data_IF_015814954782
#
_entry.id   IF_015814954782
#
_cell.length_a   1.000
_cell.length_b   1.000
_cell.length_c   1.000
_cell.angle_alpha   90.00
_cell.angle_beta   90.00
_cell.angle_gamma   90.00
#
_symmetry.space_group_name_H-M   'P 1'
#
loop_
_entity.id
_entity.type
_entity.pdbx_description
1 polymer ?
#
# COMPACT_ATOMS: atom_id res chain seq x y z
N UNK A 1 5.96 88.05 -25.38
CA UNK A 1 7.12 87.78 -26.13
C UNK A 1 7.48 86.21 -25.88
N UNK A 2 7.37 85.13 -26.67
CA UNK A 2 7.13 85.62 -28.33
C UNK A 2 5.68 84.57 -28.55
N UNK A 3 5.16 84.95 -29.52
CA UNK A 3 3.93 84.28 -30.63
C UNK A 3 4.38 83.77 -31.85
N UNK A 4 4.54 82.79 -32.39
CA UNK A 4 4.10 81.95 -33.92
C UNK A 4 3.80 80.85 -33.69
N UNK A 5 2.43 80.35 -33.71
CA UNK A 5 1.35 79.80 -34.61
C UNK A 5 1.99 79.38 -36.29
N UNK A 6 1.20 78.50 -36.56
CA UNK A 6 0.01 77.97 -38.28
C UNK A 6 1.03 76.62 -38.29
N UNK A 7 0.17 75.68 -38.83
CA UNK A 7 -0.14 75.09 -39.92
C UNK A 7 0.38 73.88 -40.52
N UNK A 8 -0.17 72.61 -40.86
CA UNK A 8 -0.34 71.22 -41.11
C UNK A 8 -1.18 70.64 -41.41
N UNK A 9 -2.24 71.23 -41.83
CA UNK A 9 -3.18 70.28 -42.25
C UNK A 9 -3.24 69.76 -43.63
N UNK A 10 -3.64 68.54 -43.98
CA UNK A 10 -3.40 67.57 -45.50
C UNK A 10 -2.58 67.32 -45.57
N UNK A 11 -2.30 65.37 -46.14
CA UNK A 11 -3.19 65.32 -47.21
C UNK A 11 -2.73 63.44 -46.61
N UNK A 12 -3.56 62.12 -46.78
CA UNK A 12 -3.76 61.41 -47.88
C UNK A 12 -4.88 60.32 -47.03
N UNK A 13 -5.65 60.31 -47.20
CA UNK A 13 -7.11 58.94 -48.19
C UNK A 13 -6.37 58.31 -48.26
N UNK A 14 -7.86 56.82 -47.61
CA UNK A 14 -8.19 55.84 -47.69
C UNK A 14 -7.43 54.30 -47.22
N UNK A 15 -8.73 53.41 -47.08
CA UNK A 15 -8.85 52.32 -46.93
C UNK A 15 -8.13 51.58 -45.87
N UNK A 16 -8.89 50.26 -44.70
CA UNK A 16 -10.02 49.89 -45.06
C UNK A 16 -10.41 49.60 -43.45
N UNK A 17 -11.59 49.14 -43.26
CA UNK A 17 -12.09 48.57 -42.12
C UNK A 17 -11.91 46.78 -42.15
N UNK A 18 -10.76 46.40 -41.87
CA UNK A 18 -10.61 45.12 -41.24
C UNK A 18 -11.42 44.33 -40.31
N UNK A 19 -12.33 43.72 -40.71
CA UNK A 19 -12.82 42.82 -39.34
C UNK A 19 -12.35 41.70 -38.75
N UNK A 20 -12.27 42.34 -37.62
CA UNK A 20 -11.40 41.02 -37.14
C UNK A 20 -12.23 39.19 -36.84
N UNK A 21 -12.32 38.55 -37.58
CA UNK A 21 -12.73 37.26 -37.69
C UNK A 21 -13.31 36.66 -36.26
N UNK A 22 -13.96 36.64 -35.87
CA UNK A 22 -15.16 36.32 -34.98
C UNK A 22 -14.85 35.10 -34.65
N UNK A 23 -14.02 33.68 -35.47
CA UNK A 23 -13.37 32.81 -35.55
C UNK A 23 -12.58 32.40 -34.97
N UNK A 24 -11.60 33.49 -34.82
CA UNK A 24 -10.29 32.97 -33.74
C UNK A 24 -10.19 33.36 -32.66
N UNK A 25 -10.95 34.00 -31.93
CA UNK A 25 -10.95 34.29 -30.78
C UNK A 25 -11.91 33.59 -29.85
N UNK A 26 -13.04 32.78 -30.24
CA UNK A 26 -13.95 32.02 -30.17
C UNK A 26 -13.04 30.19 -30.26
N UNK A 27 -12.05 30.09 -31.04
CA UNK A 27 -11.54 29.04 -30.83
C UNK A 27 -10.29 28.77 -29.89
N UNK A 28 -9.48 29.82 -29.36
CA UNK A 28 -8.82 30.25 -28.36
C UNK A 28 -9.44 30.12 -26.81
N UNK A 29 -10.28 30.55 -26.89
CA UNK A 29 -11.67 30.40 -25.55
C UNK A 29 -12.36 29.28 -25.35
N UNK A 30 -12.61 28.57 -25.95
CA UNK A 30 -12.93 27.12 -26.30
C UNK A 30 -11.90 26.41 -26.31
N UNK A 31 -10.83 25.85 -26.58
CA UNK A 31 -9.12 25.40 -26.13
C UNK A 31 -8.95 25.73 -24.37
N UNK A 32 -9.10 26.97 -24.10
CA UNK A 32 -8.81 27.00 -22.55
C UNK A 32 -9.63 26.48 -21.88
N UNK A 33 -11.12 26.33 -22.37
CA UNK A 33 -12.15 26.34 -21.54
C UNK A 33 -11.97 24.46 -21.30
N UNK A 34 -11.73 23.83 -22.45
CA UNK A 34 -11.38 22.68 -21.94
C UNK A 34 -10.40 21.85 -21.47
N UNK A 35 -9.41 22.82 -21.20
CA UNK A 35 -8.31 22.65 -20.18
C UNK A 35 -8.62 22.68 -18.86
N UNK A 36 -10.15 23.19 -18.73
CA UNK A 36 -9.87 23.33 -16.98
C UNK A 36 -11.10 22.81 -16.58
N UNK A 37 -11.30 21.58 -17.68
CA UNK A 37 -12.36 20.39 -17.41
C UNK A 37 -12.07 19.10 -17.20
N UNK A 38 -10.41 18.52 -17.72
CA UNK A 38 -9.97 17.83 -16.90
C UNK A 38 -9.75 17.40 -15.26
N UNK A 39 -10.46 16.42 -15.22
CA UNK A 39 -10.83 16.50 -13.38
C UNK A 39 -9.12 15.97 -12.82
N UNK A 40 -9.06 16.79 -11.62
CA UNK A 40 -7.95 16.37 -11.55
C UNK A 40 -7.45 14.95 -11.57
N UNK A 41 -6.53 14.65 -11.82
CA UNK A 41 -6.35 12.85 -11.48
C UNK A 41 -6.22 13.02 -9.94
N UNK A 42 -6.59 12.24 -9.01
CA UNK A 42 -6.54 12.08 -7.69
C UNK A 42 -5.47 11.09 -7.70
N UNK A 43 -4.58 12.17 -7.55
CA UNK A 43 -2.99 10.75 -7.34
C UNK A 43 -2.97 10.09 -6.10
N UNK A 44 -3.33 9.15 -5.30
CA UNK A 44 -3.70 8.67 -4.07
C UNK A 44 -2.85 7.20 -3.98
N UNK A 45 -2.08 6.82 -2.81
CA UNK A 45 -1.56 5.12 -2.83
C UNK A 45 -2.68 5.15 -1.52
N UNK A 46 -3.38 4.69 -1.69
CA UNK A 46 -4.90 4.44 -1.29
C UNK A 46 -4.40 3.42 0.14
N UNK A 47 -3.63 2.78 -0.25
CA UNK A 47 -3.17 1.63 0.55
C UNK A 47 -1.86 2.05 1.72
N UNK A 48 -1.89 3.31 2.03
CA UNK A 48 -0.84 3.87 3.23
C UNK A 48 -1.62 4.41 3.94
N UNK A 49 -0.86 5.18 5.00
CA UNK A 49 -1.31 6.24 5.94
C UNK A 49 -1.93 7.62 5.08
N UNK A 50 -3.22 7.97 5.56
CA UNK A 50 -4.35 9.20 5.04
C UNK A 50 -3.35 10.32 5.70
N UNK A 51 -2.87 10.25 6.59
CA UNK A 51 -1.85 11.18 6.98
C UNK A 51 -0.59 12.25 5.63
N UNK A 52 -0.33 10.87 4.89
CA UNK A 52 0.31 10.98 4.12
C UNK A 52 -0.36 11.48 2.66
N UNK A 53 -1.28 11.21 2.27
CA UNK A 53 -2.11 11.80 0.80
C UNK A 53 -2.01 13.02 0.41
N UNK A 54 -1.86 14.20 0.74
CA UNK A 54 -1.43 15.37 1.00
C UNK A 54 -0.45 15.81 -0.07
N UNK A 55 0.52 14.84 0.56
CA UNK A 55 1.99 14.86 -0.41
C UNK A 55 1.75 14.30 -1.60
N UNK A 56 1.38 13.60 -2.00
CA UNK A 56 1.00 12.95 -3.39
C UNK A 56 0.87 13.71 -4.19
N UNK A 57 1.30 14.03 -5.26
CA UNK A 57 1.13 14.62 -6.31
C UNK A 57 1.93 14.25 -7.63
N UNK A 58 1.05 14.22 -9.32
CA UNK A 58 1.13 14.12 -10.30
C UNK A 58 1.59 12.70 -10.17
N UNK A 59 2.70 12.44 -10.59
CA UNK A 59 2.90 10.84 -11.57
C UNK A 59 4.08 9.86 -10.54
N UNK A 60 4.00 9.44 -9.57
CA UNK A 60 4.71 8.15 -9.33
C UNK A 60 6.60 8.21 -10.13
N UNK A 61 7.14 8.29 -9.74
CA UNK A 61 8.43 8.19 -10.92
C UNK A 61 9.20 6.64 -10.31
N UNK A 62 9.48 6.55 -9.01
CA UNK A 62 9.86 5.00 -8.76
C UNK A 62 8.86 4.08 -7.22
N UNK A 63 9.48 2.89 -7.90
CA UNK A 63 8.86 2.37 -7.27
C UNK A 63 9.55 1.12 -6.53
N UNK A 64 9.72 1.36 -5.06
CA UNK A 64 10.70 0.71 -4.05
C UNK A 64 9.96 -0.84 -3.56
N UNK A 65 11.08 -1.69 -4.11
CA UNK A 65 10.07 -3.18 -3.72
C UNK A 65 11.25 -3.73 -2.52
N UNK A 66 10.72 -4.17 -1.51
CA UNK A 66 10.96 -4.93 -0.13
C UNK A 66 11.19 -6.22 -0.30
N UNK A 67 12.60 -7.16 -1.04
CA UNK A 67 13.56 -7.85 -1.21
C UNK A 67 13.60 -9.07 -0.01
N UNK A 68 12.95 -9.97 0.00
CA UNK A 68 13.47 -11.29 1.26
C UNK A 68 14.58 -12.24 0.15
N UNK A 69 15.94 -11.80 0.51
CA UNK A 69 17.21 -12.88 0.19
C UNK A 69 16.96 -14.05 0.45
N UNK A 70 17.19 -15.22 -0.61
CA UNK A 70 17.05 -16.30 -0.80
C UNK A 70 18.54 -17.18 -1.07
N UNK A 71 18.87 -18.12 -0.95
CA UNK A 71 20.06 -18.77 -0.76
C UNK A 71 20.22 -19.05 -2.36
N UNK A 72 21.82 -18.90 -2.96
CA UNK A 72 21.89 -19.38 -4.47
C UNK A 72 21.46 -18.23 -5.12
N UNK A 73 20.81 -16.84 -4.53
CA UNK A 73 20.16 -15.70 -5.48
C UNK A 73 20.96 -14.84 -5.14
N UNK A 74 21.68 -14.06 -6.10
CA UNK A 74 22.44 -12.93 -6.07
C UNK A 74 23.46 -12.66 -4.61
N UNK A 75 23.47 -11.93 -4.06
CA UNK A 75 24.06 -11.81 -2.67
C UNK A 75 23.18 -12.41 -1.67
N UNK A 76 22.68 -13.04 -1.84
CA UNK A 76 21.54 -13.40 -0.57
C UNK A 76 21.16 -12.73 0.68
N UNK A 77 21.23 -11.72 0.22
CA UNK A 77 20.69 -10.83 1.14
C UNK A 77 19.29 -10.16 1.02
N UNK A 78 18.53 -9.75 2.13
CA UNK A 78 17.25 -8.50 2.00
C UNK A 78 17.77 -7.44 1.65
N UNK A 79 17.13 -7.19 0.65
CA UNK A 79 17.32 -5.64 0.16
C UNK A 79 16.14 -4.46 -0.67
N UNK A 80 15.95 -3.65 -0.35
CA UNK A 80 15.16 -2.45 -1.00
C UNK A 80 15.60 -2.58 -2.45
N UNK A 81 15.04 -2.89 -3.46
CA UNK A 81 15.11 -2.53 -5.27
C UNK A 81 14.48 -1.68 -5.55
N UNK A 82 15.11 -0.33 -6.14
CA UNK A 82 14.30 0.72 -6.86
C UNK A 82 14.37 0.60 -8.58
N UNK A 83 12.98 0.61 -8.92
CA UNK A 83 12.43 0.43 -10.06
C UNK A 83 12.46 1.82 -10.49
N UNK A 84 12.16 2.44 -12.39
CA UNK A 84 12.00 3.42 -12.57
C UNK A 84 10.72 3.25 -13.19
N UNK A 85 9.63 4.02 -12.68
CA UNK A 85 7.94 3.54 -13.28
C UNK A 85 7.70 4.74 -13.56
N UNK A 86 8.70 5.55 -14.46
CA UNK A 86 7.90 6.63 -15.26
C UNK A 86 7.53 6.34 -16.91
N UNK A 87 6.33 6.29 -17.40
CA UNK A 87 5.87 6.06 -19.17
C UNK A 87 7.05 6.80 -19.84
N UNK A 88 7.25 5.73 -20.42
CA UNK A 88 7.99 6.62 -21.80
C UNK A 88 9.88 6.48 -21.55
N UNK A 89 10.06 6.78 -20.05
CA UNK A 89 11.55 6.96 -19.55
C UNK A 89 12.32 5.46 -20.19
N UNK A 90 13.26 5.78 -20.67
CA UNK A 90 14.41 4.76 -21.10
C UNK A 90 15.18 3.45 -20.47
N UNK A 91 14.62 3.92 -18.98
CA UNK A 91 14.89 2.56 -17.83
C UNK A 91 13.30 2.52 -17.63
N UNK A 92 12.10 2.56 -18.25
CA UNK A 92 11.10 2.08 -17.80
C UNK A 92 11.14 0.80 -17.76
N UNK A 93 10.69 0.17 -16.47
CA UNK A 93 10.29 -1.35 -15.81
C UNK A 93 11.67 -1.65 -15.73
N UNK A 94 12.64 -1.30 -15.43
CA UNK A 94 14.44 -1.49 -15.08
C UNK A 94 14.53 -1.13 -13.75
N UNK A 95 15.28 -2.42 -13.16
CA UNK A 95 16.01 -1.80 -12.11
C UNK A 95 16.64 -1.12 -12.06
N UNK A 96 17.03 0.35 -11.30
CA UNK A 96 17.75 1.45 -11.13
C UNK A 96 19.00 1.47 -9.94
N UNK A 97 18.82 0.71 -8.79
CA UNK A 97 19.03 0.95 -7.92
C UNK A 97 18.93 -0.07 -6.94
N UNK A 98 19.67 -0.82 -6.25
CA UNK A 98 19.70 -1.72 -4.89
C UNK A 98 20.63 -1.68 -3.86
N UNK A 99 20.10 -1.72 -2.62
CA UNK A 99 20.61 -1.40 -1.33
C UNK A 99 20.24 -3.16 -0.39
N UNK A 100 21.43 -3.72 -0.14
CA UNK A 100 21.47 -4.89 0.22
C UNK A 100 21.74 -4.38 1.81
N UNK A 101 21.17 -5.08 2.65
CA UNK A 101 21.33 -4.86 4.01
C UNK A 101 21.93 -5.84 5.18
N UNK A 102 22.44 -6.91 4.35
CA UNK A 102 23.01 -8.27 5.07
C UNK A 102 22.12 -9.09 5.59
N UNK A 103 22.15 -10.56 5.53
CA UNK A 103 21.54 -11.57 5.70
C UNK A 103 20.34 -11.71 5.21
N UNK A 104 19.28 -12.80 6.35
CA UNK A 104 17.89 -13.33 5.76
C UNK A 104 17.08 -13.26 6.99
N UNK A 105 15.78 -12.17 7.04
CA UNK A 105 15.66 -12.29 8.02
C UNK A 105 13.88 -12.33 7.98
N UNK A 106 13.35 -12.87 6.79
CA UNK A 106 12.04 -12.41 6.34
C UNK A 106 11.67 -11.00 5.99
N UNK A 107 12.15 -10.28 5.26
CA UNK A 107 12.02 -9.00 4.89
C UNK A 107 10.58 -9.08 4.04
N UNK A 108 9.68 -8.50 4.92
CA UNK A 108 7.89 -8.54 4.65
C UNK A 108 7.21 -7.10 4.08
N UNK A 109 7.01 -6.25 5.17
CA UNK A 109 6.45 -4.78 5.22
C UNK A 109 7.11 -3.78 5.13
N UNK A 110 6.69 -2.71 4.54
CA UNK A 110 7.41 -0.91 4.79
C UNK A 110 6.43 -0.30 4.92
N UNK A 111 6.90 0.69 5.02
CA UNK A 111 6.11 2.50 5.54
C UNK A 111 7.11 3.47 5.73
N UNK A 112 6.00 4.49 5.42
CA UNK A 112 6.90 5.71 5.40
C UNK A 112 6.66 6.28 6.78
N UNK A 113 7.58 7.52 7.03
CA UNK A 113 7.25 8.66 7.81
C UNK A 113 6.06 9.85 7.13
N UNK A 114 5.74 10.52 8.22
CA UNK A 114 4.54 11.32 7.96
C UNK A 114 4.53 11.97 6.74
N UNK A 115 6.09 12.48 6.66
CA UNK A 115 6.55 13.38 6.07
C UNK A 115 7.08 13.02 4.59
N UNK A 116 6.88 11.52 4.77
CA UNK A 116 7.39 10.81 3.32
C UNK A 116 8.95 10.21 2.66
N UNK A 117 9.78 11.27 3.83
CA UNK A 117 10.67 11.13 3.60
C UNK A 117 11.98 9.96 4.15
N UNK A 118 11.58 9.14 4.88
CA UNK A 118 12.03 7.44 5.15
C UNK A 118 11.32 6.56 5.06
N UNK A 119 11.61 5.38 4.42
CA UNK A 119 11.41 4.57 4.12
C UNK A 119 11.20 3.23 5.37
N UNK A 120 10.74 2.85 6.22
CA UNK A 120 10.87 1.79 7.33
C UNK A 120 10.51 1.01 6.89
N UNK A 121 11.31 -0.35 7.03
CA UNK A 121 11.04 -1.66 6.49
C UNK A 121 11.60 -2.67 7.36
N UNK A 122 10.50 -3.91 7.57
CA UNK A 122 10.89 -4.89 8.89
C UNK A 122 11.12 -6.08 8.24
N UNK A 123 11.67 -6.71 9.36
CA UNK A 123 12.20 -7.96 9.35
C UNK A 123 11.43 -8.90 10.25
N UNK A 124 10.77 -10.12 9.77
CA UNK A 124 10.08 -10.58 10.81
C UNK A 124 10.14 -12.00 11.52
N UNK A 125 11.23 -11.83 11.32
CA UNK A 125 12.20 -13.26 12.24
C UNK A 125 13.65 -12.65 12.97
N UNK A 126 14.34 -11.81 12.51
CA UNK A 126 15.61 -10.98 13.35
C UNK A 126 15.08 -10.22 14.07
N UNK A 127 13.76 -9.33 13.93
CA UNK A 127 12.83 -8.64 14.30
C UNK A 127 13.84 -6.77 14.07
N UNK A 128 14.51 -6.84 13.10
CA UNK A 128 15.39 -5.88 12.58
C UNK A 128 14.52 -4.84 12.07
N UNK A 129 14.53 -3.51 12.07
CA UNK A 129 13.73 -2.57 11.00
C UNK A 129 14.78 -1.72 10.33
N UNK A 130 14.72 -1.53 9.53
CA UNK A 130 15.57 -0.54 8.61
C UNK A 130 15.42 0.92 8.10
N UNK A 131 15.20 2.07 8.19
CA UNK A 131 15.00 2.94 7.87
C UNK A 131 16.26 3.59 6.66
N UNK A 132 15.51 3.78 5.38
CA UNK A 132 16.04 4.67 4.22
C UNK A 132 15.46 5.58 4.07
N UNK A 133 16.71 6.70 3.76
CA UNK A 133 16.57 8.37 3.27
C UNK A 133 16.06 7.71 1.68
N UNK A 134 14.73 8.21 1.23
CA UNK A 134 14.19 8.26 -0.07
C UNK A 134 13.95 9.72 -0.64
N UNK A 135 13.42 10.59 0.46
CA UNK A 135 13.24 11.91 0.44
C UNK A 135 14.23 12.86 -0.14
N UNK A 136 15.92 12.44 0.05
CA UNK A 136 16.97 13.34 -0.50
C UNK A 136 16.84 12.61 -2.17
N UNK A 137 17.10 11.94 -2.60
CA UNK A 137 17.04 11.32 -3.71
C UNK A 137 16.08 10.11 -3.87
N UNK A 138 14.71 9.49 -4.38
CA UNK A 138 14.30 8.60 -4.58
C UNK A 138 15.00 7.70 -5.14
N UNK A 139 15.91 7.73 -6.22
CA UNK A 139 16.21 7.15 -7.51
C UNK A 139 17.55 6.20 -6.83
N UNK A 140 18.01 6.95 -5.85
CA UNK A 140 19.26 5.95 -5.11
C UNK A 140 18.91 6.36 -3.75
N UNK A 141 18.02 5.59 -3.01
CA UNK A 141 17.55 5.22 -1.52
C UNK A 141 18.99 5.06 -0.86
N UNK A 142 19.24 5.57 0.56
CA UNK A 142 20.21 5.38 1.77
C UNK A 142 19.81 5.01 2.62
N UNK A 143 20.39 3.78 3.13
CA UNK A 143 20.45 3.47 4.67
C UNK A 143 20.82 3.70 5.75
N UNK A 144 20.21 4.54 6.67
CA UNK A 144 20.61 5.84 7.70
C UNK A 144 20.23 5.35 8.67
N UNK A 145 19.57 4.18 9.28
CA UNK A 145 19.27 3.88 10.74
C UNK A 145 18.63 2.13 10.31
N UNK A 146 19.83 1.26 11.46
CA UNK A 146 19.17 -0.03 11.92
C UNK A 146 18.28 0.34 13.36
N UNK A 147 17.34 -0.42 12.92
CA UNK A 147 16.64 -0.44 15.01
C UNK A 147 16.85 -2.25 15.42
N UNK A 148 17.63 -2.45 16.07
CA UNK A 148 17.60 -3.73 16.45
C UNK A 148 16.87 -4.90 18.11
N UNK A 149 16.89 -3.87 18.67
CA UNK A 149 16.65 -3.74 19.58
C UNK A 149 14.93 -3.63 20.19
N UNK A 150 14.42 -3.86 19.15
CA UNK A 150 12.47 -3.72 19.27
C UNK A 150 12.44 -4.78 19.88
N UNK A 151 12.61 -6.01 20.37
CA UNK A 151 11.99 -7.41 21.06
C UNK A 151 12.64 -7.30 22.06
N UNK A 152 13.86 -6.36 22.83
CA UNK A 152 14.35 -6.29 23.99
C UNK A 152 13.46 -5.32 24.90
N UNK A 153 13.48 -4.21 23.98
CA UNK A 153 12.52 -2.47 24.64
C UNK A 153 10.87 -3.17 25.04
N UNK A 154 10.50 -4.23 24.07
CA UNK A 154 9.17 -4.15 23.99
C UNK A 154 8.27 -4.91 24.56
N UNK A 155 9.28 -6.86 24.17
CA UNK A 155 8.80 -7.97 24.39
C UNK A 155 7.97 -8.45 23.21
N UNK A 156 7.90 -7.30 22.06
CA UNK A 156 7.01 -7.88 20.59
C UNK A 156 8.30 -8.16 19.42
N UNK A 157 7.60 -9.38 18.69
CA UNK A 157 8.65 -9.76 17.55
C UNK A 157 7.56 -9.80 16.72
N UNK A 158 8.45 -9.96 15.08
CA UNK A 158 7.71 -9.95 13.96
C UNK A 158 6.85 -8.29 13.24
N UNK A 159 7.35 -7.43 13.33
CA UNK A 159 7.45 -6.06 13.06
C UNK A 159 6.74 -6.05 11.39
N UNK A 160 5.27 -6.03 11.16
CA UNK A 160 4.54 -6.11 10.14
C UNK A 160 4.47 -4.85 10.03
N UNK A 161 2.79 -4.28 10.37
CA UNK A 161 2.37 -2.80 9.43
C UNK A 161 3.45 -1.79 10.25
N UNK A 162 3.45 -0.68 9.24
CA UNK A 162 4.37 0.11 9.79
C UNK A 162 3.51 1.59 8.86
N UNK A 163 2.91 1.91 9.95
CA UNK A 163 1.96 3.21 9.86
C UNK A 163 2.36 4.81 10.24
N UNK A 164 2.02 5.52 9.33
CA UNK A 164 2.60 6.80 9.40
C UNK A 164 1.57 7.30 10.32
N UNK A 165 2.23 8.35 11.72
CA UNK A 165 0.96 8.88 12.42
C UNK A 165 1.80 10.51 11.87
N UNK A 166 1.01 11.69 12.55
CA UNK A 166 1.85 12.93 12.61
C UNK A 166 2.78 12.85 14.01
N UNK A 167 4.49 13.07 13.13
CA UNK A 167 5.24 13.09 13.77
C UNK A 167 6.03 11.45 14.66
N UNK A 168 5.07 10.79 14.19
CA UNK A 168 5.11 9.46 14.29
C UNK A 168 5.47 8.56 13.42
N UNK A 169 5.45 6.77 14.33
CA UNK A 169 5.28 5.76 13.12
C UNK A 169 4.95 4.82 14.48
N UNK A 170 3.88 4.10 13.68
CA UNK A 170 2.71 3.04 14.60
C UNK A 170 3.18 1.51 13.83
N UNK A 171 3.68 0.89 14.50
CA UNK A 171 4.11 -0.35 14.25
C UNK A 171 4.03 -1.81 14.65
N UNK A 172 2.30 -2.39 13.92
CA UNK A 172 1.75 -3.91 14.48
C UNK A 172 3.04 -4.62 14.58
N UNK A 173 3.15 -5.09 15.82
CA UNK A 173 4.08 -6.59 15.51
C UNK A 173 3.34 -8.21 15.35
N UNK A 174 3.68 -8.79 15.19
CA UNK A 174 2.65 -10.30 15.32
C UNK A 174 2.85 -11.27 16.48
N UNK A 175 4.24 -11.29 17.01
CA UNK A 175 4.02 -12.02 18.05
C UNK A 175 4.68 -11.63 19.44
N UNK A 176 5.25 -12.43 20.31
CA UNK A 176 6.27 -11.84 21.15
C UNK A 176 7.48 -13.08 21.76
N UNK A 177 8.22 -12.40 22.19
CA UNK A 177 9.53 -13.33 22.72
C UNK A 177 9.64 -13.86 23.35
N UNK A 178 8.44 -13.94 24.47
CA UNK A 178 8.13 -14.82 25.73
C UNK A 178 7.57 -16.78 25.05
N UNK A 179 6.93 -16.40 24.18
CA UNK A 179 6.71 -18.20 23.37
C UNK A 179 6.46 -18.25 21.97
N UNK A 180 6.66 -16.94 21.14
CA UNK A 180 6.92 -17.24 20.35
C UNK A 180 5.05 -17.42 19.02
N UNK A 181 4.23 -17.22 20.25
CA UNK A 181 2.95 -17.22 19.84
C UNK A 181 2.18 -15.87 19.30
N UNK A 182 0.97 -16.27 19.17
CA UNK A 182 0.14 -14.87 18.19
C UNK A 182 0.11 -13.89 19.26
N UNK A 183 0.07 -13.45 20.43
CA UNK A 183 -0.33 -12.70 21.41
C UNK A 183 1.02 -11.56 21.10
N UNK A 184 0.64 -10.27 20.77
CA UNK A 184 1.16 -9.39 20.38
C UNK A 184 0.86 -7.83 20.93
N UNK A 185 0.94 -6.72 20.41
CA UNK A 185 0.90 -5.52 20.83
C UNK A 185 1.43 -4.53 19.39
N UNK A 186 0.75 -3.06 19.74
CA UNK A 186 1.39 -2.20 18.73
C UNK A 186 2.47 -1.16 19.49
N UNK A 187 3.86 -0.67 18.77
CA UNK A 187 4.61 -0.37 19.25
C UNK A 187 4.46 0.96 18.85
N UNK A 188 4.99 2.22 19.30
CA UNK A 188 4.65 4.01 18.59
C UNK A 188 6.05 4.21 18.49
N UNK A 189 6.56 4.54 17.51
CA UNK A 189 8.18 5.10 17.86
C UNK A 189 7.72 7.26 17.50
N UNK A 190 8.85 6.89 17.82
CA UNK A 190 9.17 9.02 17.29
C UNK A 190 9.63 8.67 15.60
N UNK A 191 9.67 9.50 14.88
CA UNK A 191 10.45 9.53 13.48
C UNK A 191 11.93 9.30 13.62
N UNK A 192 12.60 9.56 14.63
CA UNK A 192 13.86 8.99 14.75
C UNK A 192 14.29 7.74 15.12
N UNK A 193 13.28 6.85 15.38
CA UNK A 193 13.40 5.38 15.98
C UNK A 193 13.51 5.15 17.28
N UNK A 194 12.80 5.92 18.26
CA UNK A 194 12.78 5.85 19.28
C UNK A 194 11.75 5.21 19.64
N UNK A 195 11.42 4.25 20.93
CA UNK A 195 10.23 3.75 21.01
C UNK A 195 9.59 4.87 22.81
N UNK A 196 8.37 5.24 21.92
CA UNK A 196 7.46 6.13 22.86
C UNK A 196 6.84 5.21 24.05
N UNK A 197 5.63 4.18 23.13
CA UNK A 197 5.13 3.44 23.71
C UNK A 197 4.82 1.86 23.07
N UNK A 198 4.52 1.11 24.01
CA UNK A 198 4.02 -0.40 23.29
C UNK A 198 2.83 -0.37 24.13
N UNK A 199 1.66 -1.18 23.60
CA UNK A 199 0.72 -0.94 23.56
C UNK A 199 0.03 -2.45 23.41
N UNK A 200 -0.22 -3.33 24.28
CA UNK A 200 -1.09 -4.64 24.30
C UNK A 200 -2.07 -4.80 23.45
N UNK A 201 -2.31 -6.04 22.51
CA UNK A 201 -3.51 -6.08 21.97
C UNK A 201 -4.44 -7.04 22.81
N UNK A 202 -6.10 -6.26 22.60
CA UNK A 202 -6.93 -6.79 23.90
C UNK A 202 -7.02 -8.14 23.90
N UNK A 203 -7.39 -9.26 25.10
CA UNK A 203 -7.13 -10.14 25.66
C UNK A 203 -8.77 -9.97 26.68
N UNK A 204 -9.78 -8.81 26.77
CA UNK A 204 -10.92 -8.46 27.65
C UNK A 204 -11.86 -8.53 26.38
N UNK A 205 -13.11 -8.66 26.27
CA UNK A 205 -14.32 -8.18 25.72
C UNK A 205 -14.38 -9.14 24.77
N UNK A 206 -13.59 -10.25 24.39
CA UNK A 206 -13.75 -10.95 23.18
C UNK A 206 -12.62 -11.01 22.01
N UNK A 207 -11.84 -10.09 22.73
CA UNK A 207 -10.15 -10.11 22.10
C UNK A 207 -9.39 -11.40 22.15
N UNK A 208 -8.24 -11.67 20.48
CA UNK A 208 -7.59 -12.89 21.04
C UNK A 208 -6.28 -12.34 21.72
N UNK A 209 -5.91 -11.45 21.36
CA UNK A 209 -4.91 -10.94 21.69
C UNK A 209 -3.56 -10.29 20.24
N UNK A 210 -3.97 -11.07 19.13
CA UNK A 210 -3.15 -11.21 18.01
C UNK A 210 -3.28 -9.56 16.90
N UNK A 211 -2.55 -9.97 16.42
CA UNK A 211 -2.27 -8.34 15.40
C UNK A 211 -1.96 -8.73 13.99
N UNK A 212 -2.13 -7.89 13.08
CA UNK A 212 -2.04 -8.14 11.52
C UNK A 212 -1.73 -6.61 11.37
N UNK A 213 -2.52 -5.79 10.56
CA UNK A 213 -2.33 -4.84 9.79
C UNK A 213 -3.09 -3.73 10.41
N UNK A 214 -2.89 -2.44 10.65
CA UNK A 214 -3.57 -1.24 10.81
C UNK A 214 -4.13 -0.44 9.44
N UNK A 215 -4.96 0.36 10.12
CA UNK A 215 -5.62 1.31 8.80
C UNK A 215 -6.63 2.61 10.13
N UNK A 216 -6.11 3.58 9.16
CA UNK A 216 -6.85 4.54 10.39
C UNK A 216 -8.16 5.64 9.60
N UNK A 217 -9.34 5.66 9.91
CA UNK A 217 -10.10 6.99 9.51
C UNK A 217 -10.17 8.39 10.45
N UNK A 218 -9.12 9.13 9.94
CA UNK A 218 -9.03 10.14 10.71
C UNK A 218 -10.08 11.18 10.75
N UNK A 219 -11.11 11.10 10.15
CA UNK A 219 -12.16 12.10 9.95
C UNK A 219 -13.28 11.50 11.34
N UNK A 220 -13.21 9.98 11.80
CA UNK A 220 -14.24 9.74 12.77
C UNK A 220 -12.90 9.32 14.06
N UNK A 221 -11.65 9.82 13.82
CA UNK A 221 -10.92 9.79 15.14
C UNK A 221 -10.51 7.72 15.46
N UNK A 222 -10.63 6.93 14.36
CA UNK A 222 -10.71 5.53 14.19
C UNK A 222 -9.54 4.76 13.83
N UNK A 223 -9.35 3.71 14.46
CA UNK A 223 -7.73 2.93 14.09
C UNK A 223 -8.67 1.56 14.04
N UNK A 224 -8.68 0.71 13.01
CA UNK A 224 -8.73 -0.65 13.25
C UNK A 224 -7.49 -1.69 12.83
N UNK A 225 -7.19 -2.81 13.80
CA UNK A 225 -6.25 -3.61 13.68
C UNK A 225 -7.20 -4.45 13.51
N UNK A 226 -6.12 -5.58 13.01
CA UNK A 226 -6.71 -7.22 12.31
C UNK A 226 -5.83 -8.16 12.96
N UNK A 227 -5.98 -9.27 12.92
CA UNK A 227 -5.44 -10.54 13.66
C UNK A 227 -5.01 -11.75 12.66
N UNK A 228 -3.78 -12.39 12.77
CA UNK A 228 -3.07 -13.59 11.73
C UNK A 228 -2.70 -14.57 12.75
N UNK A 229 -1.37 -14.98 12.80
CA UNK A 229 -0.62 -16.07 13.90
C UNK A 229 0.80 -15.30 13.79
N UNK A 230 1.46 -16.14 15.42
CA UNK A 230 2.71 -15.93 15.78
C UNK A 230 3.50 -16.63 14.87
N UNK A 231 5.42 -16.10 15.27
CA UNK A 231 6.09 -16.59 14.47
C UNK A 231 6.01 -18.34 14.78
N UNK A 232 5.37 -18.84 15.58
CA UNK A 232 5.96 -20.49 15.36
C UNK A 232 5.30 -21.35 14.22
N UNK A 233 3.90 -20.35 13.77
CA UNK A 233 2.93 -20.85 13.08
C UNK A 233 3.66 -20.32 11.28
N UNK A 234 4.16 -19.10 11.39
CA UNK A 234 4.34 -18.34 10.08
C UNK A 234 5.42 -18.55 9.52
N UNK A 235 6.07 -18.62 10.89
CA UNK A 235 7.92 -19.65 10.21
C UNK A 235 7.66 -21.08 10.13
N UNK A 236 6.80 -21.89 10.04
CA UNK A 236 6.29 -23.16 9.98
C UNK A 236 6.47 -23.31 8.60
N UNK A 237 6.84 -24.66 8.04
CA UNK A 237 6.70 -24.84 6.39
C UNK A 237 5.13 -25.06 6.49
N UNK A 238 4.33 -24.14 5.11
CA UNK A 238 2.74 -24.62 4.79
C UNK A 238 2.15 -25.94 5.12
N UNK A 239 2.97 -26.79 4.25
CA UNK A 239 2.30 -28.51 4.38
C UNK A 239 2.38 -28.51 5.40
N UNK A 240 3.11 -28.72 6.79
CA UNK A 240 3.41 -28.92 8.13
C UNK A 240 2.28 -28.27 8.83
N UNK A 241 1.96 -26.92 8.66
CA UNK A 241 1.17 -25.96 9.32
C UNK A 241 -0.06 -26.61 8.77
N UNK A 242 -0.63 -26.67 7.55
CA UNK A 242 -2.11 -27.24 7.29
C UNK A 242 -2.89 -28.67 7.46
N UNK A 243 -1.42 -29.25 8.14
CA UNK A 243 -1.63 -30.80 8.50
C UNK A 243 -1.47 -30.68 10.11
N UNK A 244 -1.37 -29.62 11.06
CA UNK A 244 -1.37 -29.67 12.37
C UNK A 244 -2.69 -28.90 12.83
N UNK A 245 -3.06 -29.67 13.27
CA UNK A 245 -4.65 -29.10 13.61
C UNK A 245 -4.46 -28.28 15.14
N UNK A 246 -3.32 -28.42 15.56
CA UNK A 246 -3.01 -27.52 17.34
C UNK A 246 -2.66 -26.08 16.66
N UNK A 247 -1.67 -26.33 15.45
CA UNK A 247 -0.63 -25.02 14.60
C UNK A 247 -2.42 -24.21 14.31
N UNK A 248 -3.26 -24.98 13.66
CA UNK A 248 -4.37 -24.36 12.74
C UNK A 248 -5.43 -23.83 13.95
N UNK A 249 -5.50 -24.02 14.68
CA UNK A 249 -6.23 -23.17 15.96
C UNK A 249 -5.53 -21.86 16.48
N UNK A 250 -4.40 -21.57 16.21
CA UNK A 250 -3.25 -20.17 16.47
C UNK A 250 -3.18 -19.14 15.33
N UNK A 251 -4.32 -19.36 14.79
CA UNK A 251 -4.87 -18.21 14.01
C UNK A 251 -5.61 -16.96 14.77
N UNK A 252 -5.74 -16.02 14.58
CA UNK A 252 -6.10 -14.83 14.58
C UNK A 252 -7.65 -14.73 14.17
N UNK A 253 -8.96 -14.14 14.89
CA UNK A 253 -10.47 -14.49 14.54
C UNK A 253 -11.00 -12.81 15.12
N UNK A 254 -10.35 -11.49 14.90
CA UNK A 254 -10.95 -10.80 15.34
C UNK A 254 -10.52 -9.53 14.91
N UNK A 255 -11.42 -8.35 14.81
CA UNK A 255 -10.76 -7.39 14.33
C UNK A 255 -10.78 -6.18 15.28
N UNK A 256 -10.10 -5.11 15.96
CA UNK A 256 -10.33 -4.10 16.78
C UNK A 256 -10.98 -3.29 16.69
N UNK A 257 -11.65 -2.29 17.11
CA UNK A 257 -11.51 -0.67 16.87
C UNK A 257 -11.30 0.05 18.05
N UNK A 258 -10.42 0.97 17.24
CA UNK A 258 -9.42 2.20 18.47
C UNK A 258 -10.15 3.28 18.02
N UNK A 259 -10.28 3.69 19.04
CA UNK A 259 -9.83 5.21 19.95
C UNK A 259 -8.41 5.29 19.13
N UNK A 260 -8.51 6.68 18.07
CA UNK A 260 -6.99 6.71 17.73
C UNK A 260 -6.10 7.56 18.86
N UNK A 261 -6.82 8.53 19.27
CA UNK A 261 -6.28 9.77 20.09
C UNK A 261 -5.83 8.90 21.48
N UNK A 262 -6.66 8.16 21.76
CA UNK A 262 -6.68 7.89 23.08
C UNK A 262 -5.44 6.30 23.29
N UNK A 263 -5.78 6.29 21.95
CA UNK A 263 -4.72 4.47 22.16
C UNK A 263 -5.50 3.43 22.81
N UNK A 264 -6.92 3.77 22.88
CA UNK A 264 -8.07 2.42 23.80
C UNK A 264 -8.77 1.87 22.64
N UNK A 265 -9.01 0.31 22.80
CA UNK A 265 -9.49 -0.36 22.26
C UNK A 265 -11.16 -0.31 22.73
N UNK A 266 -12.02 -0.06 21.71
CA UNK A 266 -13.57 0.40 21.85
C UNK A 266 -13.93 -0.92 21.48
N UNK A 267 -13.96 -1.50 20.74
CA UNK A 267 -15.41 -2.54 20.34
C UNK A 267 -13.94 -3.92 19.58
N UNK A 268 -14.86 -5.17 19.71
CA UNK A 268 -13.71 -5.94 19.56
C UNK A 268 -15.07 -6.87 18.50
N UNK A 269 -14.57 -6.69 17.03
CA UNK A 269 -15.52 -7.91 16.16
C UNK A 269 -15.03 -9.12 16.15
N UNK A 270 -15.87 -10.24 16.07
CA UNK A 270 -15.68 -11.71 15.63
C UNK A 270 -15.57 -11.53 14.29
N UNK A 271 -14.07 -11.84 13.36
CA UNK A 271 -14.11 -11.78 11.77
C UNK A 271 -13.11 -13.01 12.03
N UNK A 272 -14.16 -14.62 11.58
CA UNK A 272 -12.99 -15.50 11.59
C UNK A 272 -12.55 -15.70 10.25
N UNK A 273 -10.74 -16.10 10.60
CA UNK A 273 -10.58 -17.29 9.52
C UNK A 273 -9.03 -16.11 8.89
N UNK A 274 -8.58 -15.42 9.73
CA UNK A 274 -7.49 -14.46 9.56
C UNK A 274 -7.82 -13.27 9.13
N UNK A 275 -8.54 -12.33 9.74
CA UNK A 275 -8.37 -10.95 8.99
C UNK A 275 -7.32 -10.70 8.89
N UNK A 276 -6.76 -10.25 7.28
CA UNK A 276 -5.80 -9.62 6.88
C UNK A 276 -5.46 -8.01 6.88
N UNK A 277 -5.51 -7.75 5.56
CA UNK A 277 -5.40 -6.49 5.13
C UNK A 277 -6.41 -5.27 5.46
N UNK A 278 -6.78 -4.23 5.59
CA UNK A 278 -7.63 -3.97 6.01
C UNK A 278 -7.47 -2.75 5.26
N UNK A 279 -8.71 -1.93 4.51
CA UNK A 279 -8.95 -0.63 3.58
C UNK A 279 -9.83 -0.05 3.80
N UNK A 280 -9.77 1.35 4.85
CA UNK A 280 -10.76 2.20 5.01
C UNK A 280 -11.43 3.10 3.21
N UNK A 281 -12.58 3.25 2.89
CA UNK A 281 -13.02 4.15 1.70
C UNK A 281 -12.83 5.81 1.95
N UNK A 282 -11.61 6.13 1.59
CA UNK A 282 -10.74 7.31 1.95
C UNK A 282 -11.72 8.96 1.60
N UNK A 283 -12.45 7.94 0.30
CA UNK A 283 -13.51 8.78 -0.07
C UNK A 283 -14.05 10.15 0.53
N UNK A 284 -14.36 11.42 0.12
CA UNK A 284 -14.88 11.94 1.10
C UNK A 284 -16.85 11.43 1.42
N UNK A 285 -16.69 11.58 2.90
CA UNK A 285 -18.53 10.78 3.33
C UNK A 285 -18.16 9.19 3.22
N UNK A 286 -17.06 8.23 2.58
CA UNK A 286 -17.35 6.96 3.14
C UNK A 286 -16.62 6.63 4.15
N UNK A 287 -17.63 6.24 5.58
CA UNK A 287 -17.06 5.88 6.44
C UNK A 287 -17.12 4.26 6.56
N UNK A 288 -16.75 3.88 6.07
CA UNK A 288 -16.51 2.20 6.33
C UNK A 288 -14.88 1.51 5.81
N UNK A 289 -14.80 0.34 6.15
CA UNK A 289 -13.84 -0.49 6.10
C UNK A 289 -14.03 -1.55 5.35
N UNK A 290 -12.92 -2.26 4.62
CA UNK A 290 -13.26 -3.66 4.27
C UNK A 290 -11.67 -4.66 4.49
N UNK A 291 -12.17 -5.86 4.62
CA UNK A 291 -10.99 -6.76 4.99
C UNK A 291 -11.42 -7.95 4.09
N UNK A 292 -9.98 -8.73 4.06
CA UNK A 292 -10.28 -9.83 3.46
C UNK A 292 -9.87 -11.21 4.26
N UNK A 293 -10.37 -12.15 4.60
CA UNK A 293 -9.76 -13.43 5.24
C UNK A 293 -9.11 -14.48 4.78
N UNK A 294 -8.01 -14.73 5.36
CA UNK A 294 -7.28 -15.70 4.31
C UNK A 294 -7.75 -17.56 4.37
N UNK A 295 -8.41 -18.16 5.76
CA UNK A 295 -8.87 -18.90 6.11
C UNK A 295 -10.21 -19.43 4.93
N UNK A 296 -11.22 -18.35 6.02
CA UNK A 296 -12.41 -18.06 5.31
C UNK A 296 -12.26 -17.45 3.45
N UNK A 297 -11.58 -17.01 2.91
CA UNK A 297 -11.97 -17.03 1.80
C UNK A 297 -12.83 -15.82 1.64
N UNK A 298 -13.56 -14.77 2.90
CA UNK A 298 -14.46 -13.83 2.34
C UNK A 298 -13.90 -12.63 2.56
N UNK A 299 -14.69 -11.42 1.90
CA UNK A 299 -14.81 -9.81 2.15
C UNK A 299 -15.51 -9.78 3.30
N UNK A 300 -14.85 -9.06 4.92
CA UNK A 300 -15.81 -8.18 5.50
C UNK A 300 -15.89 -6.80 5.36
N UNK A 301 -16.81 -6.25 5.68
CA UNK A 301 -17.24 -4.64 5.56
C UNK A 301 -17.31 -4.25 7.35
N UNK A 302 -16.51 -3.41 7.47
CA UNK A 302 -16.75 -2.82 8.69
C UNK A 302 -17.51 -1.51 8.62
N UNK A 303 -18.40 -1.43 9.03
CA UNK A 303 -19.74 0.00 9.02
C UNK A 303 -20.82 -0.06 9.77
N UNK A 304 -20.76 1.20 10.08
CA UNK A 304 -21.91 1.69 10.89
C UNK A 304 -23.46 1.49 10.40
N UNK A 305 -24.22 0.96 11.32
CA UNK A 305 -25.46 0.22 11.00
C UNK A 305 -26.55 1.90 11.35
N UNK A 306 -28.49 1.42 11.43
CA UNK A 306 -28.87 2.41 10.93
C UNK A 306 -29.37 3.07 12.57
N UNK A 307 -28.51 2.67 13.78
CA UNK A 307 -28.13 2.91 15.33
C UNK A 307 -26.84 3.56 15.19
N UNK A 308 -26.23 3.62 14.07
CA UNK A 308 -24.61 4.46 14.47
C UNK A 308 -24.03 3.28 14.86
N UNK A 309 -24.28 2.07 15.27
CA UNK A 309 -23.43 1.44 15.93
C UNK A 309 -22.49 1.07 15.24
N UNK A 310 -21.27 0.56 15.14
CA UNK A 310 -20.47 -0.39 14.51
C UNK A 310 -20.52 -1.71 14.12
N UNK A 311 -20.55 -2.09 12.52
CA UNK A 311 -20.27 -3.73 12.79
C UNK A 311 -19.25 -3.98 12.04
N UNK A 312 -18.75 -5.29 12.14
CA UNK A 312 -18.28 -6.09 10.87
C UNK A 312 -19.19 -7.14 10.66
N UNK A 313 -19.27 -7.84 8.92
CA UNK A 313 -20.14 -8.20 8.56
C UNK A 313 -19.67 -9.20 7.13
N UNK A 314 -19.84 -10.14 6.86
CA UNK A 314 -19.38 -10.63 5.55
C UNK A 314 -20.06 -10.45 4.24
N UNK A 315 -19.69 -9.95 3.57
CA UNK A 315 -20.65 -9.21 2.17
C UNK A 315 -19.86 -9.58 0.66
N UNK A 316 -18.74 -10.57 1.06
CA UNK A 316 -18.65 -11.90 -0.85
C UNK A 316 -17.73 -12.50 -0.31
N UNK A 317 -18.32 -13.76 -0.79
CA UNK A 317 -16.96 -14.85 -1.08
C UNK A 317 -15.96 -14.35 -2.12
N UNK A 318 -14.67 -14.44 -1.89
CA UNK A 318 -13.79 -14.40 -2.53
C UNK A 318 -13.79 -15.96 -3.76
N UNK A 319 -13.76 -16.63 -3.01
CA UNK A 319 -13.40 -18.41 -3.39
C UNK A 319 -13.87 -19.49 -2.62
N UNK A 320 -13.96 -20.62 -3.12
CA UNK A 320 -13.80 -21.93 -2.29
C UNK A 320 -13.02 -21.47 -1.21
N UNK A 321 -12.80 -21.61 0.26
CA UNK A 321 -12.05 -22.01 1.15
C UNK A 321 -11.91 -23.46 0.99
N UNK A 322 -12.20 -24.32 0.90
CA UNK A 322 -12.08 -25.89 0.96
C UNK A 322 -10.75 -26.19 -0.34
N UNK A 323 -10.75 -25.06 -1.37
CA UNK A 323 -9.63 -25.17 -2.23
C UNK A 323 -8.31 -24.68 -2.09
N UNK A 324 -8.57 -23.78 -0.65
CA UNK A 324 -7.62 -22.97 0.02
C UNK A 324 -6.92 -21.87 -1.51
N UNK A 325 -7.42 -21.30 -1.51
CA UNK A 325 -6.99 -19.75 -2.35
C UNK A 325 -6.38 -19.07 -2.00
N UNK A 326 -6.43 -18.81 -0.49
CA UNK A 326 -5.60 -17.92 0.55
C UNK A 326 -5.88 -16.47 -0.24
N UNK A 327 -6.92 -15.60 0.48
CA UNK A 327 -6.68 -13.99 -0.28
C UNK A 327 -5.41 -13.49 1.03
N UNK A 328 -4.60 -12.95 0.24
CA UNK A 328 -3.38 -12.26 1.00
C UNK A 328 -3.04 -10.81 1.09
N UNK A 329 -3.50 -10.09 -0.49
CA UNK A 329 -3.38 -8.61 0.52
C UNK A 329 -4.70 -8.09 -1.00
N UNK A 330 -5.01 -7.10 -0.53
CA UNK A 330 -6.32 -6.18 -0.94
C UNK A 330 -5.93 -4.61 -1.36
N UNK A 331 -6.05 -3.98 -2.66
CA UNK A 331 -6.13 -2.83 -3.06
C UNK A 331 -7.39 -1.95 -3.42
N UNK A 332 -7.80 -1.03 -2.76
CA UNK A 332 -9.06 -0.59 -2.73
C UNK A 332 -8.65 1.10 -4.04
N UNK A 333 -9.64 0.70 -5.28
CA UNK A 333 -9.48 2.32 -5.63
C UNK A 333 -9.86 3.62 -4.78
N UNK A 334 -9.48 4.67 -5.43
CA UNK A 334 -9.46 5.86 -4.57
C UNK A 334 -10.83 6.63 -4.52
N UNK A 335 -11.54 5.94 -5.30
CA UNK A 335 -12.56 6.37 -5.49
C UNK A 335 -13.89 5.57 -4.40
N UNK A 336 -13.30 4.74 -3.90
CA UNK A 336 -13.69 3.47 -3.08
C UNK A 336 -14.34 2.60 -3.82
N UNK A 337 -14.79 2.54 -5.15
CA UNK A 337 -15.97 1.97 -6.33
C UNK A 337 -15.41 0.39 -6.42
N UNK A 338 -14.15 0.36 -6.18
CA UNK A 338 -13.24 -1.08 -6.77
C UNK A 338 -11.95 -1.75 -6.07
N UNK A 339 -12.10 -2.59 -5.82
CA UNK A 339 -10.85 -3.58 -5.07
C UNK A 339 -10.61 -4.81 -5.44
N UNK A 340 -9.44 -4.55 -5.57
CA UNK A 340 -8.00 -5.46 -6.32
C UNK A 340 -8.30 -6.45 -5.34
N UNK A 341 -8.21 -7.96 -5.05
CA UNK A 341 -8.09 -8.97 -4.19
C UNK A 341 -7.28 -10.22 -4.86
N UNK A 342 -5.67 -10.22 -4.04
CA UNK A 342 -4.91 -11.57 -4.70
C UNK A 342 -5.41 -12.66 -3.90
N UNK A 343 -4.94 -13.53 -4.59
CA UNK A 343 -5.56 -15.12 -4.04
C UNK A 343 -4.20 -16.09 -3.97
N UNK A 344 -3.56 -16.32 -3.05
CA UNK A 344 -1.89 -16.51 -3.35
C UNK A 344 -1.86 -17.97 -4.17
N UNK A 345 -2.60 -19.06 -3.72
CA UNK A 345 -2.11 -20.32 -4.06
C UNK A 345 -2.72 -20.50 -5.56
N UNK A 346 -3.58 -19.99 -6.18
CA UNK A 346 -3.91 -19.91 -7.81
C UNK A 346 -3.08 -19.10 -8.36
N UNK A 347 -2.75 -18.00 -7.68
CA UNK A 347 -2.02 -16.67 -8.69
C UNK A 347 -2.77 -15.86 -8.90
N UNK A 348 -4.22 -15.91 -8.63
CA UNK A 348 -5.37 -14.79 -9.61
C UNK A 348 -5.31 -13.78 -8.52
N UNK A 349 -5.52 -12.84 -9.59
CA UNK A 349 -6.41 -11.41 -9.25
C UNK A 349 -7.42 -11.58 -9.19
N UNK A 350 -8.22 -10.59 -8.58
CA UNK A 350 -9.67 -10.24 -8.59
C UNK A 350 -9.94 -9.25 -8.80
N UNK A 351 -10.74 -8.46 -9.46
CA UNK A 351 -11.45 -6.75 -8.77
C UNK A 351 -13.16 -7.34 -8.43
N UNK A 352 -13.29 -6.72 -7.64
CA UNK A 352 -14.66 -6.53 -6.94
C UNK A 352 -15.15 -5.65 -7.30
N UNK A 353 -16.53 -4.96 -8.05
CA UNK A 353 -17.30 -3.68 -7.91
C UNK A 353 -18.05 -3.52 -6.49
N UNK A 354 -16.79 -2.34 -5.47
CA UNK A 354 -17.82 -1.52 -4.63
C UNK A 354 -18.67 -0.18 -4.58
N UNK A 355 -19.10 -0.61 -5.66
CA UNK A 355 -20.73 0.40 -5.80
C UNK A 355 -21.65 0.65 -4.90
N UNK A 356 -22.23 -0.60 -4.72
CA UNK A 356 -22.33 -0.99 -3.06
C UNK A 356 -21.74 -1.75 -2.34
N UNK A 357 -21.00 -1.20 -1.49
CA UNK A 357 -19.79 -1.87 0.00
C UNK A 357 -20.87 -3.01 0.32
N UNK A 358 -22.09 -2.88 0.56
CA UNK A 358 -22.92 -4.53 1.15
C UNK A 358 -22.94 -5.78 0.40
N UNK A 359 -22.72 -5.66 -1.14
CA UNK A 359 -22.86 -6.12 -1.52
C UNK A 359 -21.82 -5.96 -2.67
N UNK A 360 -20.44 -6.49 -2.67
CA UNK A 360 -19.12 -6.57 -3.75
C UNK A 360 -19.69 -7.58 -4.51
N UNK A 361 -19.78 -7.73 -5.93
CA UNK A 361 -19.65 -8.09 -7.00
C UNK A 361 -18.22 -8.49 -7.80
N UNK A 362 -17.56 -9.57 -7.74
CA UNK A 362 -16.17 -9.73 -8.66
C UNK A 362 -16.81 -9.68 -10.29
N UNK A 363 -16.39 -8.38 -10.57
CA UNK A 363 -16.64 -8.72 -12.12
C UNK A 363 -15.28 -8.57 -12.81
N UNK A 364 -14.08 -8.70 -12.75
CA UNK A 364 -13.22 -9.36 -13.25
C UNK A 364 -11.79 -10.36 -12.70
N UNK A 365 -11.31 -11.01 -13.17
CA UNK A 365 -10.26 -11.94 -12.70
C UNK A 365 -9.18 -12.50 -13.60
N UNK A 366 -8.05 -12.36 -13.32
CA UNK A 366 -7.15 -12.70 -14.20
C UNK A 366 -5.49 -13.60 -13.36
N UNK A 367 -5.28 -14.68 -14.07
CA UNK A 367 -3.82 -15.42 -13.38
C UNK A 367 -2.82 -14.71 -13.81
N UNK A 368 -2.40 -14.26 -12.62
CA UNK A 368 -1.00 -13.57 -13.09
C UNK A 368 0.33 -14.03 -12.92
N UNK A 369 0.84 -15.20 -11.75
CA UNK A 369 1.18 -16.49 -11.58
C UNK A 369 0.93 -17.54 -11.34
N UNK A 370 2.03 -18.26 -11.02
CA UNK A 370 1.99 -19.87 -10.20
C UNK A 370 1.25 -19.33 -8.77
N UNK A 371 1.89 -18.56 -8.18
CA UNK A 371 1.61 -17.44 -6.95
C UNK A 371 1.36 -16.38 -7.40
N UNK A 372 0.35 -15.27 -6.48
CA UNK A 372 0.77 -13.97 -6.28
C UNK A 372 0.44 -13.48 -5.11
N UNK A 373 1.24 -12.49 -4.49
CA UNK A 373 0.84 -11.59 -3.16
C UNK A 373 0.77 -10.15 -3.04
N UNK A 374 1.57 -9.13 -3.26
CA UNK A 374 1.18 -7.92 -3.11
C UNK A 374 0.64 -7.34 -4.23
N UNK A 375 -0.72 -6.56 -4.26
CA UNK A 375 -1.36 -5.26 -5.10
C UNK A 375 -0.92 -4.37 -4.37
N UNK A 376 -0.62 -3.14 -5.84
CA UNK A 376 -0.74 -1.67 -5.89
C UNK A 376 -1.00 -1.46 -6.81
N UNK A 377 -1.77 0.02 -6.39
CA UNK A 377 -1.89 0.73 -7.93
C UNK A 377 -1.03 2.10 -8.00
N UNK A 378 -0.79 2.31 -9.26
CA UNK A 378 -0.31 3.81 -9.45
C UNK A 378 -1.27 5.04 -8.67
N UNK A 379 -0.60 6.02 -8.45
CA UNK A 379 -1.47 6.90 -7.87
C UNK A 379 -2.80 7.50 -8.97
N UNK A 380 -2.83 7.25 -10.19
CA UNK A 380 -3.88 7.53 -10.56
C UNK A 380 -4.58 6.50 -11.09
N UNK A 381 -4.64 5.33 -10.73
CA UNK A 381 -5.20 4.23 -10.51
C UNK A 381 -5.14 3.32 -11.83
N UNK A 382 -4.56 3.60 -12.69
CA UNK A 382 -4.25 3.14 -14.40
C UNK A 382 -3.36 2.12 -14.69
N UNK A 383 -2.62 1.58 -13.39
CA UNK A 383 -1.89 0.84 -13.40
C UNK A 383 -1.55 0.05 -12.37
N UNK A 384 -1.58 -1.72 -12.18
CA UNK A 384 -1.60 -2.22 -11.42
C UNK A 384 -0.58 -3.02 -11.07
N UNK A 385 0.29 -2.94 -10.43
CA UNK A 385 1.39 -3.86 -9.78
C UNK A 385 1.26 -5.04 -8.87
N UNK A 386 1.98 -6.41 -9.26
CA UNK A 386 2.22 -7.66 -8.27
C UNK A 386 3.21 -8.36 -8.07
N UNK A 387 3.64 -8.29 -6.98
CA UNK A 387 4.80 -9.27 -6.27
C UNK A 387 4.31 -10.49 -5.83
N UNK A 388 4.84 -11.67 -5.29
CA UNK A 388 4.65 -13.02 -5.62
C UNK A 388 5.21 -13.64 -4.57
N UNK A 389 6.20 -12.96 -3.28
CA UNK A 389 6.66 -13.68 -2.43
C UNK A 389 5.43 -13.25 -0.95
N UNK A 390 4.70 -14.31 -0.31
CA UNK A 390 4.40 -13.97 1.09
C UNK A 390 4.99 -14.34 2.02
N UNK A 391 5.39 -15.75 1.94
CA UNK A 391 6.61 -16.02 3.39
C UNK A 391 7.29 -17.07 2.94
N UNK A 392 8.89 -17.32 3.32
CA UNK A 392 9.84 -17.85 2.66
C UNK A 392 9.60 -19.19 2.84
N UNK A 393 8.44 -20.14 4.02
CA UNK A 393 8.36 -21.15 3.97
C UNK A 393 6.66 -21.74 3.66
N UNK A 394 6.03 -20.85 2.96
CA UNK A 394 4.51 -20.74 2.40
C UNK A 394 4.37 -20.56 0.80
N UNK A 395 5.89 -19.98 0.36
CA UNK A 395 6.33 -19.33 -0.95
C UNK A 395 5.99 -21.05 -1.80
N UNK A 396 5.66 -21.11 -2.98
CA UNK A 396 5.74 -22.33 -3.33
C UNK A 396 7.28 -22.60 -3.89
N UNK A 397 7.31 -23.99 -4.25
CA UNK A 397 9.02 -24.76 -4.66
C UNK A 397 8.95 -24.61 -6.19
N UNK A 398 10.10 -24.96 -6.64
CA UNK A 398 10.44 -25.60 -7.83
C UNK A 398 9.83 -24.83 -8.87
N UNK A 399 9.42 -24.96 -9.94
CA UNK A 399 8.97 -24.48 -10.97
C UNK A 399 7.54 -23.42 -10.96
N UNK A 400 7.11 -23.57 -9.55
CA UNK A 400 5.76 -22.49 -9.43
C UNK A 400 6.52 -21.46 -8.13
N UNK A 401 7.81 -21.74 -7.99
CA UNK A 401 8.23 -20.36 -7.01
C UNK A 401 8.99 -19.35 -7.95
N UNK A 402 7.96 -18.76 -8.52
CA UNK A 402 7.88 -17.59 -9.72
C UNK A 402 8.10 -16.36 -8.59
N UNK A 403 9.36 -15.52 -8.44
CA UNK A 403 9.42 -14.34 -8.15
C UNK A 403 9.83 -13.19 -9.10
N UNK A 404 8.57 -12.60 -9.27
CA UNK A 404 8.73 -11.35 -9.85
C UNK A 404 7.82 -10.10 -9.39
N UNK A 405 8.27 -9.28 -10.17
CA UNK A 405 6.99 -8.01 -10.05
C UNK A 405 6.56 -7.65 -11.47
N UNK A 406 5.51 -7.63 -11.70
CA UNK A 406 4.78 -7.32 -13.03
C UNK A 406 3.97 -6.38 -13.21
N UNK A 407 3.94 -5.42 -14.09
CA UNK A 407 3.15 -4.42 -13.50
C UNK A 407 1.95 -4.24 -15.03
N UNK A 408 0.53 -3.71 -14.80
CA UNK A 408 -0.10 -3.89 -15.81
C UNK A 408 -1.03 -2.65 -16.13
N UNK A 409 -1.18 -2.44 -17.18
CA UNK A 409 -1.91 -1.44 -17.59
C UNK A 409 -3.52 -1.78 -17.20
N UNK A 410 -4.14 -1.06 -16.93
CA UNK A 410 -6.18 -1.18 -16.84
C UNK A 410 -6.60 -0.04 -17.63
N UNK A 411 -7.44 -0.83 -18.39
CA UNK A 411 -8.27 0.36 -19.14
C UNK A 411 -9.49 0.61 -18.95
N UNK A 412 -9.88 -0.12 -17.67
CA UNK A 412 -11.36 -0.52 -17.26
C UNK A 412 -11.86 -1.75 -17.46
N UNK A 413 -11.50 -2.41 -17.96
CA UNK A 413 -11.74 -3.79 -18.79
C UNK A 413 -10.90 -4.95 -18.95
N UNK A 414 -10.05 -4.88 -19.31
CA UNK A 414 -8.29 -5.97 -19.37
C UNK A 414 -7.55 -5.38 -18.72
N UNK A 415 -6.37 -5.89 -17.76
CA UNK A 415 -4.98 -5.87 -17.29
C UNK A 415 -4.03 -6.47 -18.55
N UNK A 416 -3.45 -5.64 -19.29
CA UNK A 416 -2.58 -5.27 -20.08
C UNK A 416 -0.97 -5.16 -19.89
N UNK A 417 -0.14 -6.34 -19.92
CA UNK A 417 0.80 -6.28 -19.47
C UNK A 417 2.22 -4.99 -19.88
N UNK A 418 2.52 -4.56 -18.77
CA UNK A 418 3.50 -3.42 -19.71
C UNK A 418 4.88 -4.09 -18.96
N UNK A 419 5.40 -4.52 -18.11
CA UNK A 419 6.43 -4.95 -18.15
C UNK A 419 6.23 -6.12 -17.15
N UNK A 420 7.29 -6.81 -16.97
CA UNK A 420 7.79 -8.29 -16.27
C UNK A 420 8.99 -7.84 -15.76
N UNK A 421 9.50 -8.20 -14.83
CA UNK A 421 11.26 -8.20 -13.54
C UNK A 421 10.75 -9.66 -13.14
N UNK A 422 12.18 -10.62 -13.77
CA UNK A 422 12.02 -12.00 -13.01
C UNK A 422 13.05 -11.13 -11.82
N UNK A 423 12.86 -11.51 -10.64
CA UNK A 423 13.76 -11.29 -9.82
C UNK A 423 14.76 -12.54 -9.11
N UNK A 424 14.57 -13.51 -9.86
CA UNK A 424 15.64 -14.71 -9.56
C UNK A 424 16.69 -14.69 -10.45
N UNK A 425 16.48 -13.96 -11.85
CA UNK A 425 16.64 -13.95 -12.84
C UNK A 425 17.86 -12.45 -12.62
N UNK A 426 17.47 -12.07 -12.26
CA UNK A 426 17.96 -10.39 -11.49
C UNK A 426 18.72 -10.33 -10.29
N UNK A 427 18.68 -11.60 -9.61
CA UNK A 427 19.51 -11.90 -8.70
C UNK A 427 19.31 -11.22 -7.24
N UNK A 428 17.52 -10.93 -7.36
CA UNK A 428 17.45 -9.61 -6.71
C UNK A 428 16.35 -10.49 -5.19
N UNK A 429 16.07 -12.26 -5.42
CA UNK A 429 15.58 -12.35 -4.40
C UNK A 429 14.16 -12.82 -4.47
N UNK A 430 13.40 -12.57 -2.94
CA UNK A 430 12.17 -12.88 -3.40
C UNK A 430 10.84 -11.60 -3.08
N UNK A 431 10.31 -11.14 -4.36
CA UNK A 431 9.60 -9.47 -3.80
C UNK A 431 8.09 -9.88 -3.44
N UNK A 432 7.98 -8.81 -2.18
CA UNK A 432 6.83 -8.68 -1.27
C UNK A 432 6.78 -7.14 -1.23
N UNK A 433 7.00 -6.15 -0.02
CA UNK A 433 5.95 -5.25 -0.21
C UNK A 433 6.30 -4.02 -1.62
N UNK A 434 5.50 -2.89 -1.87
CA UNK A 434 5.68 -2.06 -3.09
C UNK A 434 5.70 -0.86 -2.13
N UNK A 435 6.08 0.23 -2.60
CA UNK A 435 5.67 1.77 -2.02
C UNK A 435 6.25 2.19 -3.48
N UNK A 436 5.47 3.47 -3.61
CA UNK A 436 5.91 4.34 -4.93
C UNK A 436 6.12 5.49 -4.08
N UNK A 437 7.20 6.40 -4.49
CA UNK A 437 8.13 7.65 -4.40
C UNK A 437 7.95 8.61 -6.11
N UNK A 438 8.74 10.33 -5.71
CA UNK A 438 8.80 10.77 -6.99
C UNK A 438 9.65 11.71 -6.27
N UNK A 439 10.68 12.44 -6.96
CA UNK A 439 11.45 13.35 -7.07
C UNK A 439 10.66 14.49 -6.61
N UNK A 440 10.90 15.15 -5.48
CA UNK A 440 10.57 16.61 -4.74
C UNK A 440 10.19 17.49 -6.04
N UNK A 441 9.35 18.33 -6.04
CA UNK A 441 8.99 18.91 -7.27
C UNK A 441 9.94 19.72 -7.29
N UNK A 442 10.81 20.16 -8.21
CA UNK A 442 11.87 22.00 -8.02
C UNK A 442 10.94 22.67 -7.47
N UNK A 443 11.67 23.58 -6.59
CA UNK A 443 10.73 24.75 -6.17
C UNK A 443 11.18 25.51 -7.50
N UNK A 444 9.97 25.69 -7.61
CA UNK A 444 10.41 27.13 -8.70
C UNK A 444 11.23 27.63 -8.75
N UNK A 445 12.80 27.95 -8.90
CA UNK A 445 13.60 28.65 -8.77
C UNK A 445 12.81 29.87 -9.61
N UNK A 446 12.67 31.33 -8.55
CA UNK A 446 12.23 32.44 -8.44
C UNK A 446 13.34 33.26 -9.16
#
# INVERSE_FOLDING_TARGET
MKIVDNSGWRRWVDREKGAIPLGRAALFAALCALALTAPAARADETCNSPFMTGLIKGQEQYLHVWTLGEKGVGDESDKLVTIDVVPGSKTYGKVIHTISVGGRGEAHHMGFTDDRKYLWAGRLDDNKIFIFDVGADPSTPKLVKTIDDLAEKTGYVGPHTFYALPGRVLVQALSNKQDHGGRTGLVTFNNAGDVIAATPMPLDNGGDGYGYDIAINPAENLMLTSSFTGWTNYMMDMGQLIQDSAAMKNFGATMVLWDLKAMKPEQVFSVPGAPLEIRWALAPGANWAISATALTSKLYLVKQDEQKQWRAKPVADIGDPATIPLPVDISIAADAKSLWVNTFMDGTTRLFDLSDPEKPKQTYSKKIGAQVNMVSQSWDGKRVYYTTSLLANWDKKNADNEQFLKAYAWDGKELTESFAIDFHKEGLGRAHHMKFTAAAPKADAK
#
